data_IF_012010156538
#
_entry.id   IF_012010156538
#
_cell.length_a   1.000
_cell.length_b   1.000
_cell.length_c   1.000
_cell.angle_alpha   90.00
_cell.angle_beta   90.00
_cell.angle_gamma   90.00
#
_symmetry.space_group_name_H-M   'P 1'
#
loop_
_entity.id
_entity.type
_entity.pdbx_description
1 polymer ?
#
# COMPACT_ATOMS: atom_id res chain seq x y z
N UNK A 1 26.53 -8.64 13.70
CA UNK A 1 26.27 -7.22 13.82
C UNK A 1 24.70 -6.26 13.99
N UNK A 2 24.23 -6.04 15.26
CA UNK A 2 23.10 -5.51 15.43
C UNK A 2 23.66 -4.06 14.97
N UNK A 3 23.62 -3.56 13.50
CA UNK A 3 23.62 -2.15 13.53
C UNK A 3 23.23 -1.46 13.91
N UNK A 4 23.05 0.22 14.11
CA UNK A 4 22.65 0.93 14.54
C UNK A 4 20.74 1.20 14.28
N UNK A 5 20.33 0.60 14.44
CA UNK A 5 18.57 0.39 13.56
C UNK A 5 18.02 1.72 14.23
N UNK A 6 18.91 2.58 15.15
CA UNK A 6 18.03 3.99 15.20
C UNK A 6 17.64 4.65 14.44
N UNK A 7 18.06 4.65 12.78
CA UNK A 7 18.38 5.57 12.00
C UNK A 7 18.25 4.66 10.86
N UNK A 8 16.97 5.05 9.94
CA UNK A 8 16.79 4.37 8.57
C UNK A 8 15.69 5.10 7.86
N UNK A 9 16.10 5.11 6.71
CA UNK A 9 14.91 6.00 5.76
C UNK A 9 14.06 4.87 5.30
N UNK A 10 12.36 5.69 4.71
CA UNK A 10 11.53 4.85 4.31
C UNK A 10 11.28 6.02 2.99
N UNK A 11 10.88 5.04 1.59
CA UNK A 11 10.74 5.25 0.46
C UNK A 11 9.18 4.78 0.44
N UNK A 12 8.10 5.71 0.15
CA UNK A 12 6.45 5.22 -0.23
C UNK A 12 6.21 5.62 -1.73
N UNK A 13 5.77 4.94 -2.49
CA UNK A 13 5.43 5.49 -3.78
C UNK A 13 4.00 4.94 -3.73
N UNK A 14 3.18 5.08 -5.16
CA UNK A 14 1.23 4.83 -4.94
C UNK A 14 1.35 4.98 -6.52
N UNK A 15 0.50 4.47 -6.96
CA UNK A 15 0.22 4.24 -8.45
C UNK A 15 0.78 4.30 -9.44
N UNK A 16 2.17 3.67 -9.54
CA UNK A 16 2.73 3.55 -11.05
C UNK A 16 2.00 3.29 -12.09
N UNK A 17 0.63 2.69 -11.81
CA UNK A 17 0.04 2.00 -12.91
C UNK A 17 0.42 1.75 -14.27
N UNK A 18 1.02 0.41 -14.43
CA UNK A 18 1.92 0.71 -15.46
C UNK A 18 1.20 0.05 -16.56
N UNK A 19 0.68 0.66 -17.13
CA UNK A 19 -0.13 0.48 -18.78
C UNK A 19 0.17 -0.02 -19.93
N UNK A 20 0.94 0.68 -20.35
CA UNK A 20 2.17 -0.18 -21.74
C UNK A 20 3.34 0.19 -21.47
N UNK A 21 3.84 -0.44 -22.21
CA UNK A 21 5.99 -0.08 -22.42
C UNK A 21 6.51 0.75 -22.04
N UNK A 22 5.88 1.92 -22.90
CA UNK A 22 6.67 3.71 -22.70
C UNK A 22 6.69 3.98 -21.45
N UNK A 23 5.65 3.70 -20.65
CA UNK A 23 5.69 4.25 -19.50
C UNK A 23 7.03 3.68 -18.39
N UNK A 24 7.39 2.71 -18.69
CA UNK A 24 8.99 2.01 -17.90
C UNK A 24 9.59 2.93 -17.99
N UNK A 25 9.91 3.97 -19.12
CA UNK A 25 10.54 5.03 -19.20
C UNK A 25 10.82 6.23 -18.28
N UNK A 26 9.21 6.27 -17.83
CA UNK A 26 9.24 7.10 -16.70
C UNK A 26 9.48 6.43 -15.32
N UNK A 27 9.07 5.19 -14.93
CA UNK A 27 9.46 4.75 -14.05
C UNK A 27 10.92 4.22 -13.55
N UNK A 28 11.44 3.97 -14.45
CA UNK A 28 12.84 4.22 -14.57
C UNK A 28 13.62 5.07 -14.17
N UNK A 29 13.38 6.27 -14.20
CA UNK A 29 13.80 8.12 -14.28
C UNK A 29 13.18 8.21 -12.79
N UNK A 30 12.06 7.49 -12.33
CA UNK A 30 12.02 7.44 -11.15
C UNK A 30 12.84 6.92 -10.41
N UNK A 31 13.22 5.30 -10.01
CA UNK A 31 13.89 4.41 -9.87
C UNK A 31 15.11 5.08 -9.75
N UNK A 32 16.10 5.86 -10.95
CA UNK A 32 17.56 6.31 -10.51
C UNK A 32 17.02 7.58 -9.25
N UNK A 33 15.92 8.42 -9.39
CA UNK A 33 16.11 9.41 -8.30
C UNK A 33 15.97 8.67 -7.03
N UNK A 34 14.97 8.47 -6.92
CA UNK A 34 15.37 7.41 -5.47
C UNK A 34 16.09 6.60 -5.13
N UNK A 35 17.60 6.26 -5.94
CA UNK A 35 18.73 5.70 -6.01
C UNK A 35 19.76 6.72 -5.78
N UNK A 36 19.29 7.85 -5.86
CA UNK A 36 20.36 8.94 -5.93
C UNK A 36 19.59 9.26 -4.77
N UNK A 37 18.70 9.62 -4.24
CA UNK A 37 18.39 9.60 -2.93
C UNK A 37 18.91 9.04 -1.70
N UNK A 38 18.92 7.62 -2.07
CA UNK A 38 19.15 6.93 -0.99
C UNK A 38 20.82 6.83 -0.74
N UNK A 39 21.64 6.91 -2.06
CA UNK A 39 22.94 7.32 -1.95
C UNK A 39 23.36 8.40 -1.36
N UNK A 40 22.74 9.50 -1.23
CA UNK A 40 22.96 10.72 -0.87
C UNK A 40 22.71 10.54 0.45
N UNK A 41 22.26 9.61 1.05
CA UNK A 41 22.04 9.72 2.69
C UNK A 41 23.79 8.72 3.56
N UNK A 42 24.62 8.24 2.83
CA UNK A 42 25.99 8.24 3.01
C UNK A 42 25.68 6.66 3.98
N UNK A 43 24.80 5.38 3.32
CA UNK A 43 24.65 4.25 3.89
C UNK A 43 23.79 4.13 4.92
N UNK A 44 23.05 4.93 5.22
CA UNK A 44 21.81 5.12 6.23
C UNK A 44 20.72 3.61 5.66
N UNK A 45 20.67 2.42 5.66
CA UNK A 45 19.57 1.63 5.07
C UNK A 45 18.55 2.41 4.97
N UNK A 46 17.77 1.61 3.91
CA UNK A 46 16.30 2.10 3.38
C UNK A 46 15.71 1.10 2.62
N UNK A 47 14.67 1.10 3.10
CA UNK A 47 13.20 0.18 2.42
C UNK A 47 12.28 0.99 1.93
N UNK A 48 11.33 0.48 0.70
CA UNK A 48 10.01 1.32 0.00
C UNK A 48 8.62 0.34 0.38
N UNK A 49 7.71 1.17 0.06
CA UNK A 49 6.28 0.34 0.00
C UNK A 49 5.68 0.85 -1.86
N UNK A 50 5.09 -0.11 -1.96
CA UNK A 50 4.28 0.41 -3.62
C UNK A 50 3.02 0.32 -2.47
N UNK A 51 1.85 1.63 -2.51
CA UNK A 51 0.83 1.81 -2.46
C UNK A 51 -0.20 1.34 -2.94
N UNK A 52 -0.16 -0.10 -4.13
CA UNK A 52 -0.65 -0.29 -4.97
C UNK A 52 -0.67 0.42 -6.31
N UNK A 53 -2.28 -0.38 -7.29
CA UNK A 53 -1.87 0.31 -8.89
C UNK A 53 -0.45 -0.20 -9.37
N UNK A 54 0.23 -1.20 -8.94
CA UNK A 54 1.76 -1.20 -9.84
C UNK A 54 1.63 -1.68 -11.32
N UNK A 55 0.44 -2.15 -11.87
CA UNK A 55 0.15 -2.45 -13.22
C UNK A 55 -1.34 -1.47 -13.22
N UNK A 56 -1.87 -1.78 -14.74
CA UNK A 56 -3.09 -1.47 -14.85
C UNK A 56 -3.59 -2.48 -15.54
N UNK A 57 -4.19 -3.53 -15.11
CA UNK A 57 -4.56 -4.86 -15.53
C UNK A 57 -3.71 -5.92 -16.10
N UNK A 58 -2.65 -5.20 -16.43
CA UNK A 58 -1.63 -6.12 -17.47
C UNK A 58 -1.05 -6.51 -16.38
N UNK A 59 -1.25 -7.85 -15.34
CA UNK A 59 0.08 -8.61 -14.83
C UNK A 59 1.44 -9.05 -15.17
N UNK A 60 1.20 -9.35 -16.45
CA UNK A 60 2.49 -10.04 -17.69
C UNK A 60 3.75 -9.20 -17.43
N UNK A 61 3.21 -7.15 -17.10
CA UNK A 61 4.32 -6.45 -16.85
C UNK A 61 4.56 -6.60 -15.04
N UNK A 62 4.17 -7.30 -14.55
CA UNK A 62 4.94 -7.18 -13.04
C UNK A 62 6.46 -7.66 -13.05
N UNK A 63 6.71 -8.50 -13.89
CA UNK A 63 8.31 -8.92 -14.08
C UNK A 63 9.00 -7.77 -14.51
N UNK A 64 8.61 -7.14 -15.40
CA UNK A 64 9.58 -6.00 -15.74
C UNK A 64 9.78 -4.56 -14.80
N UNK A 65 8.10 -4.60 -13.78
CA UNK A 65 8.52 -3.25 -12.97
C UNK A 65 9.55 -3.75 -12.02
N UNK A 66 9.53 -4.90 -11.28
CA UNK A 66 10.44 -5.35 -10.51
C UNK A 66 11.60 -5.60 -11.07
N UNK A 67 12.21 -5.21 -12.32
CA UNK A 67 13.44 -5.29 -13.23
C UNK A 67 13.76 -4.27 -12.92
N UNK A 68 12.73 -2.96 -13.01
CA UNK A 68 12.93 -1.37 -13.22
C UNK A 68 13.00 -1.07 -11.58
N UNK A 69 12.55 -1.40 -10.44
CA UNK A 69 12.74 -1.11 -8.72
C UNK A 69 13.96 -1.61 -8.85
N UNK A 70 14.26 -2.88 -9.17
CA UNK A 70 15.91 -3.35 -8.84
C UNK A 70 16.75 -2.20 -8.90
N UNK A 71 16.51 -1.19 -9.38
CA UNK A 71 17.82 0.22 -9.77
C UNK A 71 17.68 0.70 -8.25
N UNK A 72 16.33 0.79 -7.86
CA UNK A 72 16.47 1.75 -6.82
C UNK A 72 17.47 1.42 -5.32
N UNK A 73 17.81 -0.20 -5.45
CA UNK A 73 19.36 -0.20 -4.56
C UNK A 73 18.59 -1.15 -3.06
N UNK A 74 17.09 -0.90 -2.68
CA UNK A 74 16.50 -1.06 -1.85
C UNK A 74 15.45 -1.84 -2.13
N UNK A 75 14.66 -3.10 -1.07
CA UNK A 75 14.00 -3.57 -1.35
C UNK A 75 12.47 -2.98 -0.74
N UNK A 76 11.43 -3.08 -1.76
CA UNK A 76 10.23 -2.83 -2.06
C UNK A 76 9.09 -3.87 -1.31
N UNK A 77 8.46 -3.56 -0.97
CA UNK A 77 7.34 -4.22 -0.24
C UNK A 77 5.72 -3.76 -0.89
N UNK A 78 4.98 -4.33 -1.08
CA UNK A 78 3.80 -4.00 -2.37
C UNK A 78 2.65 -4.31 -1.85
N UNK A 79 1.75 -3.36 -1.54
CA UNK A 79 -0.11 -3.33 -1.32
C UNK A 79 -0.43 -3.56 -2.68
N UNK A 80 -1.72 -4.33 -2.25
CA UNK A 80 -2.25 -4.89 -3.83
C UNK A 80 -3.34 -3.30 -4.19
N UNK A 81 -3.53 -2.93 -4.57
CA UNK A 81 -4.17 -1.60 -6.01
C UNK A 81 -5.09 -2.74 -6.93
N UNK A 82 -6.62 -1.24 -6.56
CA UNK A 82 -7.79 -2.09 -7.78
C UNK A 82 -7.25 -2.13 -8.81
N UNK A 83 -6.49 -2.06 -9.90
CA UNK A 83 -5.82 -2.23 -11.07
C UNK A 83 -4.74 -3.48 -10.96
N UNK A 84 -4.59 -4.10 -9.60
CA UNK A 84 -3.72 -5.18 -9.49
C UNK A 84 -4.67 -6.22 -9.59
N UNK A 85 -6.10 -6.06 -9.46
CA UNK A 85 -6.87 -7.14 -9.34
C UNK A 85 -7.51 -7.65 -10.66
N UNK A 86 -7.73 -9.27 -10.78
CA UNK A 86 -8.47 -9.88 -12.11
C UNK A 86 -9.48 -8.96 -12.49
N UNK A 87 -9.66 -8.31 -13.51
CA UNK A 87 -10.73 -8.38 -14.07
C UNK A 87 -12.17 -9.04 -13.99
N UNK A 88 -11.88 -10.31 -14.15
CA UNK A 88 -12.20 -11.39 -14.60
C UNK A 88 -12.29 -12.44 -13.34
N UNK A 89 -12.03 -12.61 -12.45
CA UNK A 89 -12.24 -12.73 -10.96
C UNK A 89 -13.44 -13.13 -10.71
N UNK A 90 -14.23 -14.59 -10.00
CA UNK A 90 -15.77 -14.96 -10.02
C UNK A 90 -15.42 -14.42 -8.40
N UNK A 91 -14.92 -14.65 -7.40
CA UNK A 91 -14.90 -14.25 -6.11
C UNK A 91 -13.83 -13.27 -5.90
N UNK A 92 -13.91 -13.05 -4.45
CA UNK A 92 -12.90 -12.08 -3.89
C UNK A 92 -11.32 -13.03 -3.70
N UNK A 93 -11.21 -13.66 -3.45
CA UNK A 93 -10.41 -14.97 -3.41
C UNK A 93 -9.64 -15.06 -4.45
N UNK A 94 -10.15 -15.15 -5.80
CA UNK A 94 -10.09 -14.93 -6.94
C UNK A 94 -9.56 -14.12 -7.47
N UNK A 95 -9.57 -12.76 -7.34
CA UNK A 95 -9.68 -11.42 -7.71
C UNK A 95 -7.48 -11.17 -7.65
N UNK A 96 -7.22 -11.57 -6.57
CA UNK A 96 -5.82 -11.47 -6.01
C UNK A 96 -5.11 -12.03 -6.23
N UNK A 97 -5.64 -13.38 -7.10
CA UNK A 97 -4.22 -14.74 -7.48
C UNK A 97 -3.01 -14.53 -8.27
N UNK A 98 -3.40 -13.25 -9.23
CA UNK A 98 -2.07 -13.12 -9.99
C UNK A 98 -1.01 -11.62 -9.17
N UNK A 99 -2.02 -10.96 -8.44
CA UNK A 99 -1.14 -10.29 -7.15
C UNK A 99 -0.12 -11.61 -6.18
N UNK A 100 -0.91 -12.45 -5.59
CA UNK A 100 -0.38 -13.41 -4.76
C UNK A 100 0.54 -14.21 -5.36
N UNK A 101 0.65 -14.84 -6.65
CA UNK A 101 1.29 -15.72 -7.34
C UNK A 101 2.83 -14.44 -7.50
N UNK A 102 3.21 -13.25 -7.10
CA UNK A 102 3.98 -12.49 -7.22
C UNK A 102 4.80 -11.85 -6.41
N UNK A 103 4.18 -11.38 -5.66
CA UNK A 103 4.20 -10.82 -4.39
C UNK A 103 4.06 -11.46 -3.03
N UNK A 104 3.36 -12.28 -3.07
CA UNK A 104 2.41 -13.14 -1.80
C UNK A 104 1.74 -12.59 -1.03
N UNK A 105 1.35 -12.81 -0.38
CA UNK A 105 0.38 -12.69 0.45
C UNK A 105 -0.42 -11.15 0.58
N UNK A 106 -1.96 -10.89 0.42
CA UNK A 106 -2.15 -9.38 0.33
C UNK A 106 -1.93 -8.43 1.01
N UNK A 107 -2.35 -9.21 2.61
CA UNK A 107 -1.80 -8.60 3.79
C UNK A 107 -0.74 -9.25 4.75
N UNK A 108 -0.09 -8.72 5.39
CA UNK A 108 1.01 -8.92 6.21
C UNK A 108 1.70 -7.98 7.04
N UNK A 109 2.64 -8.14 7.96
CA UNK A 109 3.04 -7.33 8.84
C UNK A 109 4.28 -7.59 8.74
N UNK A 110 5.86 -6.64 9.29
CA UNK A 110 6.95 -6.62 9.34
C UNK A 110 7.82 -5.79 10.35
N UNK A 111 8.43 -5.84 10.93
CA UNK A 111 9.34 -5.08 11.26
C UNK A 111 10.62 -4.59 10.81
N UNK A 112 10.54 -3.12 10.50
CA UNK A 112 12.20 -2.36 10.69
C UNK A 112 12.52 -1.68 12.08
N UNK A 113 13.61 -1.51 12.43
CA UNK A 113 14.03 -1.02 13.48
C UNK A 113 12.91 -0.95 14.42
N UNK A 114 12.55 -0.33 14.84
CA UNK A 114 11.37 0.08 16.13
C UNK A 114 9.76 0.20 15.29
N UNK A 115 9.45 0.06 14.40
CA UNK A 115 8.37 0.61 14.11
C UNK A 115 7.88 -0.70 13.11
N UNK A 116 6.65 -0.73 13.94
CA UNK A 116 5.87 -2.00 13.28
C UNK A 116 5.18 -1.75 11.66
N UNK A 117 5.38 -2.36 10.58
CA UNK A 117 4.34 -2.30 9.41
C UNK A 117 3.55 -3.22 8.82
N UNK A 118 2.55 -2.74 8.95
CA UNK A 118 1.15 -3.56 8.66
C UNK A 118 0.63 -3.23 6.84
N UNK A 119 1.02 -4.19 6.02
CA UNK A 119 0.36 -3.85 4.72
C UNK A 119 -1.22 -4.65 4.66
N UNK A 120 -2.03 -3.70 4.25
CA UNK A 120 -3.47 -4.41 4.11
C UNK A 120 -4.11 -4.08 2.69
N UNK A 121 -5.11 -4.98 2.63
CA UNK A 121 -5.77 -5.42 1.16
C UNK A 121 -7.04 -4.95 1.62
N UNK A 122 -7.29 -3.36 1.18
CA UNK A 122 -8.88 -3.06 0.98
C UNK A 122 -9.37 -2.89 -0.07
N UNK A 123 -9.12 -3.55 -0.65
CA UNK A 123 -9.57 -3.57 -2.48
C UNK A 123 -10.71 -4.89 -2.54
N UNK A 124 -11.84 -4.42 -2.01
CA UNK A 124 -12.50 -5.71 -1.58
C UNK A 124 -13.39 -6.28 -2.96
N UNK A 125 -13.39 -6.97 -3.73
CA UNK A 125 -14.31 -7.32 -5.04
C UNK A 125 -15.44 -7.66 -4.31
N UNK A 126 -16.74 -6.97 -5.05
CA UNK A 126 -18.02 -7.43 -5.13
C UNK A 126 -18.87 -8.32 -6.30
N UNK A 127 -18.35 -7.90 -7.58
CA UNK A 127 -18.32 -8.42 -8.83
C UNK A 127 -17.93 -8.27 -10.19
N UNK A 128 -18.52 -9.04 -10.94
CA UNK A 128 -18.36 -9.08 -12.48
C UNK A 128 -17.95 -7.50 -12.72
N UNK A 129 -16.29 -7.61 -13.87
CA UNK A 129 -16.87 -6.32 -14.53
C UNK A 129 -16.24 -5.23 -13.77
N UNK A 130 -15.14 -5.48 -12.59
CA UNK A 130 -14.09 -4.64 -12.28
C UNK A 130 -14.94 -3.68 -11.00
N UNK A 131 -15.92 -4.76 -10.21
CA UNK A 131 -16.76 -3.76 -8.85
C UNK A 131 -15.93 -3.91 -8.13
N UNK A 132 -15.97 -2.97 -7.04
CA UNK A 132 -14.72 -3.05 -5.96
C UNK A 132 -15.28 -1.92 -5.03
N UNK A 133 -15.27 -2.09 -3.41
CA UNK A 133 -15.58 -1.10 -2.91
C UNK A 133 -13.90 -1.51 -1.89
N UNK A 134 -13.79 -0.24 -1.13
CA UNK A 134 -12.98 0.00 -0.08
C UNK A 134 -13.32 -0.60 1.20
N UNK A 135 -13.15 -1.70 1.46
CA UNK A 135 -13.49 -2.35 2.62
C UNK A 135 -12.31 -3.37 3.24
N UNK A 136 -11.96 -3.33 4.18
CA UNK A 136 -11.12 -4.05 5.27
C UNK A 136 -12.24 -5.48 5.26
N UNK A 137 -11.85 -6.55 4.78
CA UNK A 137 -12.54 -8.17 5.09
C UNK A 137 -12.51 -8.35 6.92
N UNK A 138 -14.15 -8.80 7.47
CA UNK A 138 -14.03 -9.36 9.04
C UNK A 138 -12.27 -10.27 9.10
N UNK A 139 -11.79 -10.94 8.33
CA UNK A 139 -11.37 -11.84 8.57
C UNK A 139 -10.05 -11.17 8.39
N UNK A 140 -9.59 -9.98 8.27
CA UNK A 140 -8.43 -9.36 8.07
C UNK A 140 -8.58 -8.23 9.41
N UNK A 141 -9.24 -7.68 9.69
CA UNK A 141 -9.79 -7.08 10.39
C UNK A 141 -9.23 -7.54 12.06
N UNK A 142 -9.86 -9.28 12.35
CA UNK A 142 -9.64 -10.15 13.21
C UNK A 142 -7.86 -10.47 12.97
N UNK A 143 -7.29 -10.53 12.37
CA UNK A 143 -5.58 -11.00 11.70
C UNK A 143 -4.86 -9.99 12.63
N UNK A 144 -5.55 -8.19 11.89
CA UNK A 144 -4.84 -7.14 12.44
C UNK A 144 -4.70 -7.12 13.98
N UNK A 145 -5.86 -7.02 14.31
CA UNK A 145 -6.23 -7.18 15.93
C UNK A 145 -4.97 -8.08 16.96
N UNK A 146 -4.99 -9.29 16.50
CA UNK A 146 -3.81 -10.40 16.68
C UNK A 146 -2.23 -10.17 16.28
N UNK A 147 -2.37 -9.37 15.75
CA UNK A 147 -0.86 -9.27 15.11
C UNK A 147 -0.54 -8.03 16.00
N UNK A 148 -1.42 -6.86 16.06
CA UNK A 148 -1.18 -5.57 16.72
C UNK A 148 -0.65 -6.09 18.52
N UNK A 149 -1.70 -7.27 18.73
CA UNK A 149 -1.85 -7.26 20.25
C UNK A 149 0.00 -7.60 20.69
N UNK A 150 0.38 -7.86 19.95
CA UNK A 150 2.36 -8.38 19.95
C UNK A 150 3.02 -7.08 19.73
N UNK A 151 2.40 -6.23 19.69
CA UNK A 151 3.14 -5.14 19.58
C UNK A 151 2.54 -3.65 20.62
N UNK A 152 3.53 -3.21 21.11
CA UNK A 152 3.83 -2.59 23.09
C UNK A 152 2.72 -1.59 22.01
N UNK A 153 1.72 -0.99 23.25
CA UNK A 153 0.86 0.02 22.96
C UNK A 153 1.69 1.22 23.30
N UNK A 154 1.62 2.49 22.48
CA UNK A 154 2.41 3.87 22.08
C UNK A 154 3.05 3.62 21.07
N UNK A 155 3.68 2.32 20.41
CA UNK A 155 4.47 2.33 19.96
C UNK A 155 3.87 2.90 18.31
N UNK A 156 5.03 3.01 17.68
CA UNK A 156 4.79 3.74 15.92
C UNK A 156 4.12 2.36 15.12
N UNK A 157 3.15 2.52 14.57
CA UNK A 157 2.51 1.72 13.90
C UNK A 157 2.80 2.32 12.10
N UNK A 158 2.77 1.68 10.80
CA UNK A 158 2.76 2.43 9.66
C UNK A 158 1.80 1.49 8.75
N UNK A 159 0.94 1.17 8.79
CA UNK A 159 -0.33 0.77 7.98
C UNK A 159 -0.50 1.50 6.62
N UNK A 160 0.01 0.21 5.92
CA UNK A 160 -0.26 0.49 4.50
C UNK A 160 -1.31 -0.10 3.46
N UNK A 161 -2.11 1.01 2.90
CA UNK A 161 -2.97 0.03 2.12
C UNK A 161 -3.56 0.89 0.94
N UNK A 162 -4.60 0.54 -0.20
CA UNK A 162 -4.57 1.50 -1.07
C UNK A 162 -5.10 2.40 -1.29
N UNK A 163 -6.56 2.05 -0.90
CA UNK A 163 -7.51 3.20 -1.26
C UNK A 163 -7.94 3.69 0.45
N UNK A 164 -7.42 5.47 0.50
CA UNK A 164 -7.47 5.80 1.64
C UNK A 164 -8.49 5.57 2.55
N UNK A 165 -8.21 6.13 4.08
CA UNK A 165 -9.40 5.38 4.95
C UNK A 165 -10.37 6.70 5.23
N UNK A 166 -9.65 7.96 4.88
CA UNK A 166 -10.13 9.09 4.45
C UNK A 166 -10.13 10.13 3.20
N UNK A 167 -11.03 11.02 2.79
CA UNK A 167 -10.08 11.83 2.19
C UNK A 167 -11.53 13.02 1.97
N UNK A 168 -11.30 13.90 3.32
CA UNK A 168 -12.30 15.09 3.33
C UNK A 168 -12.20 16.23 2.31
N UNK A 169 -10.76 16.24 1.55
CA UNK A 169 -10.67 17.18 0.70
C UNK A 169 -11.00 16.75 -0.49
N UNK A 170 -11.20 15.46 -1.15
CA UNK A 170 -11.71 15.12 -2.24
C UNK A 170 -13.46 15.15 -2.23
N UNK A 171 -13.81 14.77 -1.06
CA UNK A 171 -14.99 14.49 -0.81
C UNK A 171 -15.82 15.88 -1.10
N UNK A 172 -14.60 16.91 -1.03
CA UNK A 172 -14.99 18.82 -0.53
C UNK A 172 -15.08 18.54 -2.10
N UNK A 173 -13.92 18.38 -3.47
CA UNK A 173 -13.71 18.62 -4.77
C UNK A 173 -14.50 17.34 -5.56
N UNK A 174 -14.47 16.28 -5.13
CA UNK A 174 -14.68 15.56 -6.66
C UNK A 174 -15.88 15.01 -5.99
N UNK A 175 -17.22 15.37 -5.53
CA UNK A 175 -18.29 14.77 -5.55
C UNK A 175 -18.95 13.36 -6.60
N UNK A 176 -19.89 12.84 -5.59
CA UNK A 176 -20.91 12.28 -6.25
C UNK A 176 -20.86 10.62 -6.13
N UNK A 177 -19.84 9.79 -6.76
CA UNK A 177 -20.29 8.63 -7.84
C UNK A 177 -20.01 7.73 -7.14
N UNK A 178 -18.53 7.56 -6.35
CA UNK A 178 -18.26 6.49 -5.57
C UNK A 178 -17.72 6.37 -4.76
N UNK A 179 -17.92 6.42 -3.70
CA UNK A 179 -17.55 7.11 -2.45
C UNK A 179 -16.93 5.51 -1.71
N UNK A 180 -17.86 4.55 -2.02
CA UNK A 180 -17.89 3.24 -1.56
C UNK A 180 -16.19 2.74 -2.79
N UNK A 181 -16.12 3.48 -3.46
CA UNK A 181 -14.49 2.97 -4.18
C UNK A 181 -13.57 3.83 -3.75
N UNK A 182 -13.56 4.97 -3.87
CA UNK A 182 -12.56 6.08 -3.21
C UNK A 182 -12.41 6.02 -1.90
N UNK A 183 -13.22 5.73 -0.69
CA UNK A 183 -12.46 5.83 0.58
C UNK A 183 -13.02 4.47 0.86
N UNK A 184 -12.00 3.72 2.17
CA UNK A 184 -12.83 2.85 2.94
C UNK A 184 -14.23 3.12 3.64
N UNK A 185 -14.94 2.07 3.31
CA UNK A 185 -16.39 2.26 4.00
C UNK A 185 -16.28 1.59 5.25
N UNK A 186 -15.23 1.44 5.67
CA UNK A 186 -15.44 0.69 7.21
C UNK A 186 -13.86 0.72 8.33
N UNK A 187 -13.28 2.35 7.74
CA UNK A 187 -12.44 3.08 8.47
C UNK A 187 -12.25 3.08 9.94
N UNK A 188 -13.12 3.35 10.61
CA UNK A 188 -13.54 3.38 11.99
C UNK A 188 -13.66 2.05 12.96
N UNK A 189 -13.41 1.35 12.25
CA UNK A 189 -12.71 -0.25 12.87
C UNK A 189 -11.13 -0.22 12.98
N UNK A 190 -10.90 0.02 11.23
CA UNK A 190 -9.67 0.40 11.97
C UNK A 190 -9.36 1.71 13.06
N UNK A 191 -9.83 2.43 12.85
CA UNK A 191 -9.44 3.09 13.84
C UNK A 191 -8.94 2.99 15.51
N UNK A 192 -10.25 1.98 15.60
CA UNK A 192 -10.66 1.15 17.02
C UNK A 192 -9.32 1.02 17.24
N UNK A 193 -8.84 -0.10 16.64
CA UNK A 193 -7.71 -1.09 16.64
C UNK A 193 -7.03 -0.40 16.50
N UNK A 194 -6.17 1.05 15.62
CA UNK A 194 -4.81 1.79 16.14
C UNK A 194 -5.16 2.46 16.91
N UNK A 195 -6.26 2.74 17.85
CA UNK A 195 -5.93 3.33 19.03
C UNK A 195 -5.14 3.84 19.95
N UNK A 196 -4.63 2.62 20.66
CA UNK A 196 -3.47 2.24 21.21
C UNK A 196 -1.93 2.36 20.80
N UNK A 197 -2.01 2.81 19.92
CA UNK A 197 -0.59 3.06 18.89
C UNK A 197 -0.71 4.48 18.10
N UNK A 198 0.89 4.91 18.03
CA UNK A 198 1.14 6.32 17.08
C UNK A 198 0.78 5.82 15.73
N UNK A 199 -0.37 5.73 14.89
CA UNK A 199 -0.19 5.26 14.06
C UNK A 199 -0.53 6.12 12.54
N UNK A 200 0.27 5.82 11.47
CA UNK A 200 0.67 6.88 10.50
C UNK A 200 -0.46 5.68 8.80
N UNK A 201 -1.28 6.69 8.90
CA UNK A 201 -1.65 5.47 7.22
C UNK A 201 -1.40 6.18 6.01
N UNK A 202 -0.46 5.37 5.20
CA UNK A 202 -0.40 5.67 3.84
C UNK A 202 -0.95 5.14 3.07
N UNK A 203 -1.60 5.44 1.93
CA UNK A 203 -2.42 5.42 0.64
C UNK A 203 -2.60 5.68 -0.56
N UNK A 204 -3.21 4.95 -1.52
CA UNK A 204 -2.67 5.54 -2.92
C UNK A 204 -3.83 6.29 -3.30
N UNK A 205 -4.29 5.86 -4.49
CA UNK A 205 -5.84 5.21 -5.46
C UNK A 205 -6.17 7.11 -5.59
N UNK A 206 -6.20 8.00 -5.05
CA UNK A 206 -6.65 9.41 -5.23
C UNK A 206 -5.93 9.93 -6.56
N UNK A 207 -4.63 9.79 -6.72
CA UNK A 207 -3.72 10.02 -7.43
C UNK A 207 -3.59 11.98 -7.47
N UNK A 208 -4.00 12.42 -5.66
CA UNK A 208 -3.71 13.68 -4.98
C UNK A 208 -2.72 13.42 -3.91
N UNK A 209 -2.13 14.06 -3.38
CA UNK A 209 -1.31 14.68 -2.58
C UNK A 209 -1.90 14.84 -1.03
N UNK A 210 -2.19 14.63 -0.24
CA UNK A 210 -3.19 15.47 1.33
C UNK A 210 -2.11 14.61 1.86
N UNK A 211 -2.39 15.29 3.52
CA UNK A 211 -1.70 15.03 4.66
C UNK A 211 -2.74 15.32 5.59
N UNK A 212 -3.24 14.64 6.47
CA UNK A 212 -4.50 15.33 7.09
C UNK A 212 -4.59 14.37 8.89
N UNK A 213 -4.69 15.05 9.95
CA UNK A 213 -5.03 13.97 11.38
C UNK A 213 -6.31 13.21 10.92
N UNK A 214 -5.56 12.10 11.46
CA UNK A 214 -7.45 11.06 11.59
C UNK A 214 -7.72 11.63 12.87
N UNK A 215 -8.86 12.06 12.73
CA UNK A 215 -9.54 12.43 13.55
C UNK A 215 -10.48 11.03 14.28
N UNK A 216 -9.83 10.98 15.94
CA UNK A 216 -10.49 9.75 16.69
C UNK A 216 -12.30 9.56 16.73
#
# INVERSE_FOLDING_TARGET
>A
RAGDDSRYGFIAIADPQIWAPKEFAKLAAAADDIAATVRSYGGMPFHGICCGDIVSHDHSLYGRYNEVMERTGITFRNAMGNHDMKVYGRSYETSFSKFEQMYGPVYYSFDVGRIHYVVLDDNFFIGRDYFYIGYLEERQMRWLEKDLARVQPGSTVVVCLHIPSTCEEQDRKQFRYDRAGSTMTNHRGLYEILKPYRAHIISGHTHTTFNQPIAP
#
